data_IF_122345324021
#
_entry.id   IF_122345324021
#
_cell.length_a   1.000
_cell.length_b   1.000
_cell.length_c   1.000
_cell.angle_alpha   90.00
_cell.angle_beta   90.00
_cell.angle_gamma   90.00
#
_symmetry.space_group_name_H-M   'P 1'
#
loop_
_entity.id
_entity.type
_entity.pdbx_description
1 polymer ?
#
# COMPACT_ATOMS: atom_id res chain seq x y z
N UNK A 1 -22.62 5.66 -27.10
CA UNK A 1 -23.54 5.12 -26.23
C UNK A 1 -22.21 5.18 -24.89
N UNK A 2 -22.40 5.74 -23.80
CA UNK A 2 -22.17 6.14 -22.38
C UNK A 2 -20.90 5.12 -21.85
N UNK A 3 -19.59 6.23 -22.00
CA UNK A 3 -18.64 5.43 -21.19
C UNK A 3 -19.42 5.88 -19.83
N UNK A 4 -19.17 5.01 -18.31
CA UNK A 4 -19.38 5.45 -17.22
C UNK A 4 -18.44 6.21 -16.55
N UNK A 5 -18.88 8.02 -16.00
CA UNK A 5 -18.10 8.26 -15.15
C UNK A 5 -17.01 8.41 -14.20
N UNK A 6 -16.49 8.63 -15.22
CA UNK A 6 -14.80 8.82 -14.12
C UNK A 6 -15.44 10.47 -13.16
N UNK A 7 -15.91 9.55 -11.75
CA UNK A 7 -15.90 10.51 -10.74
C UNK A 7 -14.61 11.16 -10.21
N UNK A 8 -15.16 12.51 -9.55
CA UNK A 8 -14.68 13.64 -8.89
C UNK A 8 -13.57 13.30 -8.46
N UNK A 9 -13.01 12.26 -8.26
CA UNK A 9 -11.86 11.47 -7.38
C UNK A 9 -10.71 11.41 -8.35
N UNK A 10 -11.04 10.71 -9.49
CA UNK A 10 -10.19 10.60 -10.84
C UNK A 10 -9.48 12.14 -10.85
N UNK A 11 -9.63 13.24 -10.85
CA UNK A 11 -9.57 14.47 -11.30
C UNK A 11 -8.43 14.99 -10.19
N UNK A 12 -8.80 14.75 -8.84
CA UNK A 12 -8.47 15.06 -7.65
C UNK A 12 -6.91 14.50 -7.59
N UNK A 13 -7.08 13.04 -7.89
CA UNK A 13 -5.64 12.64 -8.17
C UNK A 13 -4.88 13.18 -9.33
N UNK A 14 -5.42 13.27 -10.14
CA UNK A 14 -4.79 14.31 -11.31
C UNK A 14 -4.13 15.23 -11.21
N UNK A 15 -5.07 15.88 -10.38
CA UNK A 15 -4.62 17.46 -10.13
C UNK A 15 -3.22 17.58 -9.25
N UNK A 16 -3.27 16.74 -8.13
CA UNK A 16 -2.21 16.88 -6.97
C UNK A 16 -0.71 16.42 -7.65
N UNK A 17 -0.96 15.45 -8.80
CA UNK A 17 0.49 15.13 -9.30
C UNK A 17 1.27 15.93 -10.74
N UNK A 18 0.23 16.96 -10.75
CA UNK A 18 1.20 18.28 -12.04
C UNK A 18 1.93 19.10 -10.65
N UNK A 19 2.75 18.76 -10.36
CA UNK A 19 3.49 20.12 -9.71
C UNK A 19 4.89 19.80 -10.67
N UNK A 20 5.16 20.69 -10.72
CA UNK A 20 6.48 21.04 -12.08
C UNK A 20 7.95 21.59 -11.29
N UNK A 21 9.07 21.12 -11.06
CA UNK A 21 9.84 21.16 -11.75
C UNK A 21 10.75 20.74 -10.58
N UNK A 22 12.50 21.23 -10.74
CA UNK A 22 13.19 20.67 -11.56
C UNK A 22 14.72 19.81 -11.03
N UNK A 23 15.08 18.85 -11.56
CA UNK A 23 16.34 18.16 -11.35
C UNK A 23 16.38 17.40 -9.74
N UNK A 24 16.15 16.36 -10.25
CA UNK A 24 16.38 15.51 -9.15
C UNK A 24 16.72 14.21 -10.29
N UNK A 25 18.71 14.28 -10.24
CA UNK A 25 19.08 13.34 -10.78
C UNK A 25 18.65 12.40 -11.47
N UNK A 26 18.34 12.09 -12.76
CA UNK A 26 18.14 10.74 -13.25
C UNK A 26 18.36 9.66 -13.12
N UNK A 27 18.30 8.78 -12.99
CA UNK A 27 18.31 7.16 -12.51
C UNK A 27 19.86 7.14 -13.54
N UNK A 28 20.95 6.92 -13.23
CA UNK A 28 21.97 6.65 -13.99
C UNK A 28 21.36 5.31 -14.98
N UNK A 29 21.44 4.88 -16.09
CA UNK A 29 20.78 4.17 -17.26
C UNK A 29 21.52 2.94 -17.01
N UNK A 30 21.02 2.18 -16.79
CA UNK A 30 21.48 0.32 -16.29
C UNK A 30 21.60 0.12 -18.06
N UNK A 31 22.56 -0.50 -18.26
CA UNK A 31 22.98 -0.64 -19.75
C UNK A 31 21.79 -2.17 -20.27
N UNK A 32 20.75 -2.14 -20.85
CA UNK A 32 20.32 -3.14 -21.31
C UNK A 32 18.74 -3.40 -21.07
N UNK A 33 18.25 -1.91 -20.08
CA UNK A 33 17.19 -1.75 -20.24
C UNK A 33 16.27 -0.12 -21.33
N UNK A 34 15.63 -1.17 -21.57
CA UNK A 34 14.71 0.03 -22.76
C UNK A 34 14.06 1.36 -21.73
N UNK A 35 14.87 2.13 -22.45
CA UNK A 35 14.58 3.01 -21.73
C UNK A 35 13.28 4.39 -21.78
N UNK A 36 12.25 3.28 -21.41
CA UNK A 36 10.82 3.75 -21.60
C UNK A 36 10.11 3.11 -20.32
N UNK A 37 10.79 1.96 -19.52
CA UNK A 37 9.48 1.16 -18.46
C UNK A 37 10.09 1.70 -17.04
N UNK A 38 8.98 2.40 -16.83
CA UNK A 38 9.24 2.98 -14.89
C UNK A 38 9.31 1.51 -14.42
N UNK A 39 10.49 1.59 -13.30
CA UNK A 39 10.71 1.28 -12.61
C UNK A 39 9.21 0.33 -11.20
N UNK A 40 9.23 -0.26 -11.42
CA UNK A 40 8.37 -1.18 -10.13
C UNK A 40 8.91 -0.75 -8.49
N UNK A 41 7.76 -1.23 -7.77
CA UNK A 41 7.48 -0.83 -6.73
C UNK A 41 7.94 -2.29 -5.88
N UNK A 42 9.43 -2.48 -4.82
CA UNK A 42 9.03 -3.46 -4.04
C UNK A 42 8.94 -3.19 -2.42
N UNK A 43 7.71 -3.37 -2.09
CA UNK A 43 7.30 -3.24 -0.35
C UNK A 43 7.73 -4.19 0.09
N UNK A 44 8.62 -4.04 1.32
CA UNK A 44 8.86 -4.98 2.35
C UNK A 44 7.89 -4.32 3.56
N UNK A 45 7.47 -5.60 4.35
CA UNK A 45 6.47 -5.42 5.16
C UNK A 45 6.55 -6.92 6.39
N UNK A 46 6.30 -6.58 7.47
CA UNK A 46 6.45 -7.61 8.50
C UNK A 46 4.63 -8.00 9.19
N UNK A 47 5.06 -8.96 9.68
CA UNK A 47 4.04 -10.07 10.52
C UNK A 47 4.12 -10.12 11.82
N UNK A 48 3.49 -9.97 12.63
CA UNK A 48 4.02 -11.01 13.92
C UNK A 48 3.11 -11.83 14.37
N UNK A 49 3.07 -12.74 14.05
CA UNK A 49 2.75 -14.31 15.01
C UNK A 49 2.89 -14.62 16.19
N UNK A 50 2.19 -14.96 16.85
CA UNK A 50 2.10 -15.48 18.37
C UNK A 50 3.00 -16.42 18.71
N UNK A 51 2.77 -17.53 17.73
CA UNK A 51 3.16 -18.59 17.93
C UNK A 51 4.56 -18.48 16.93
N UNK A 52 4.53 -18.50 15.77
CA UNK A 52 6.00 -18.35 15.15
C UNK A 52 6.89 -17.27 14.84
N UNK A 53 6.49 -16.54 15.28
CA UNK A 53 7.10 -15.06 15.98
C UNK A 53 7.21 -13.77 14.28
N UNK A 54 8.30 -13.48 14.16
CA UNK A 54 8.51 -12.33 13.32
C UNK A 54 8.52 -12.75 11.98
N UNK A 55 7.43 -12.40 10.89
CA UNK A 55 7.56 -13.38 9.34
C UNK A 55 7.61 -11.73 8.42
N UNK A 56 8.91 -11.88 7.30
CA UNK A 56 8.75 -11.21 6.37
C UNK A 56 7.96 -11.39 5.26
N UNK A 57 7.42 -10.45 4.12
CA UNK A 57 6.93 -10.44 3.38
C UNK A 57 7.33 -9.49 2.35
N UNK A 58 7.38 -9.65 1.25
CA UNK A 58 7.56 -9.03 -0.50
C UNK A 58 6.98 -9.08 -1.29
N UNK A 59 6.98 -7.60 -1.55
CA UNK A 59 5.94 -7.45 -3.18
C UNK A 59 6.21 -6.90 -3.97
N UNK A 60 6.79 -7.30 -4.98
CA UNK A 60 6.79 -6.12 -6.16
C UNK A 60 5.77 -6.08 -6.99
N UNK A 61 5.26 -4.56 -6.81
CA UNK A 61 3.87 -4.23 -7.73
C UNK A 61 4.90 -3.58 -8.84
N UNK A 62 3.26 -3.39 -9.77
CA UNK A 62 3.35 -2.84 -10.79
C UNK A 62 3.57 -1.25 -10.55
N UNK A 63 4.46 -0.43 -11.77
CA UNK A 63 4.21 1.23 -11.39
C UNK A 63 3.74 1.50 -12.87
N UNK A 64 2.38 1.23 -12.99
CA UNK A 64 2.08 2.16 -14.60
C UNK A 64 2.08 3.62 -14.66
N UNK A 65 1.84 4.29 -13.47
CA UNK A 65 1.87 5.86 -13.32
C UNK A 65 3.29 6.02 -13.37
N UNK A 66 3.94 5.90 -12.82
CA UNK A 66 5.39 6.04 -13.12
C UNK A 66 5.58 6.74 -11.49
N UNK A 67 4.65 6.69 -10.55
CA UNK A 67 4.64 6.74 -9.38
C UNK A 67 6.04 6.89 -8.48
N UNK A 68 6.67 8.10 -8.40
CA UNK A 68 7.84 7.81 -7.83
C UNK A 68 8.02 7.06 -5.95
N UNK A 69 9.00 6.52 -5.77
CA UNK A 69 9.23 5.96 -3.93
C UNK A 69 8.86 6.95 -3.55
N UNK A 70 9.47 8.34 -3.90
CA UNK A 70 9.17 9.63 -2.86
C UNK A 70 7.70 10.09 -2.66
N UNK A 71 6.80 10.00 -3.95
CA UNK A 71 5.32 10.21 -3.32
C UNK A 71 4.59 8.91 -2.82
N UNK A 72 5.47 7.99 -3.23
CA UNK A 72 4.62 6.16 -2.45
C UNK A 72 4.81 6.71 -1.01
N UNK A 73 6.21 6.67 -0.57
CA UNK A 73 6.27 7.52 0.96
C UNK A 73 5.49 8.55 1.42
N UNK A 74 5.29 9.71 0.78
CA UNK A 74 4.62 10.67 1.63
C UNK A 74 3.20 10.19 1.42
N UNK A 75 2.54 9.42 0.68
CA UNK A 75 1.07 9.09 0.49
C UNK A 75 1.06 8.12 1.99
N UNK A 76 2.09 7.36 1.62
CA UNK A 76 1.75 6.28 3.36
C UNK A 76 1.70 6.33 4.78
N UNK A 77 3.17 7.79 5.15
CA UNK A 77 3.00 8.61 5.84
C UNK A 77 1.54 9.38 6.70
N UNK A 78 0.59 9.75 5.16
CA UNK A 78 -0.96 9.85 5.69
C UNK A 78 -1.25 8.76 5.57
N UNK A 79 -1.64 7.91 4.78
CA UNK A 79 -2.78 6.46 4.54
C UNK A 79 -2.52 5.72 5.52
N UNK A 80 -1.23 5.43 6.46
CA UNK A 80 -1.10 4.00 7.14
C UNK A 80 -1.28 4.81 8.58
N UNK A 81 -1.07 3.95 9.67
CA UNK A 81 -1.63 4.28 11.11
C UNK A 81 -0.13 4.19 11.80
N UNK A 82 0.26 5.73 11.88
CA UNK A 82 1.40 5.98 12.39
C UNK A 82 2.71 5.93 11.57
N UNK A 83 2.04 6.51 10.42
CA UNK A 83 2.70 6.06 9.08
C UNK A 83 3.34 5.04 8.53
N UNK A 84 3.13 3.57 9.04
CA UNK A 84 3.76 2.34 9.13
C UNK A 84 3.02 1.26 9.32
N UNK A 85 1.81 0.95 9.55
CA UNK A 85 0.72 -0.09 9.96
C UNK A 85 -0.14 -0.18 8.89
N UNK A 86 -0.74 -1.69 7.94
CA UNK A 86 -1.30 -1.09 7.81
C UNK A 86 -2.29 -3.07 7.45
N UNK A 87 -3.26 -3.18 6.83
CA UNK A 87 -4.09 -4.50 6.38
C UNK A 87 -3.12 -5.07 5.45
N UNK A 88 -2.47 -5.63 5.18
CA UNK A 88 -1.87 -6.38 3.74
C UNK A 88 -3.47 -6.75 2.59
N UNK A 89 -4.03 -7.91 3.67
CA UNK A 89 -5.32 -8.59 2.40
C UNK A 89 -6.08 -7.25 2.08
N UNK A 90 -6.51 -6.22 2.69
CA UNK A 90 -7.29 -5.26 2.72
C UNK A 90 -6.61 -4.06 1.37
N UNK A 91 -5.00 -4.21 1.34
CA UNK A 91 -4.22 -3.58 0.32
C UNK A 91 -4.08 -4.29 -0.60
N UNK A 92 -4.55 -5.52 -1.03
CA UNK A 92 -4.54 -6.18 -1.87
C UNK A 92 -3.02 -7.18 -2.10
N UNK A 93 -2.31 -6.99 -0.64
CA UNK A 93 -1.08 -7.74 -0.63
C UNK A 93 -1.11 -9.52 0.06
N UNK A 94 -0.35 -10.28 -0.26
CA UNK A 94 -1.04 -11.04 0.52
C UNK A 94 -1.09 -11.33 2.04
N UNK A 95 -1.89 -11.55 2.59
CA UNK A 95 -1.76 -11.60 3.93
C UNK A 95 -0.49 -12.79 4.48
N UNK A 96 0.26 -12.40 5.39
CA UNK A 96 0.96 -13.53 6.19
C UNK A 96 0.15 -14.61 7.27
N UNK A 97 -0.51 -14.05 7.82
CA UNK A 97 -1.34 -14.71 9.08
C UNK A 97 -1.42 -16.18 8.51
N UNK A 98 -1.35 -16.82 9.68
CA UNK A 98 -1.71 -18.57 9.34
C UNK A 98 -3.22 -18.24 9.44
N UNK A 99 -3.71 -19.73 8.81
CA UNK A 99 -5.25 -20.15 8.39
C UNK A 99 -6.08 -19.99 9.73
N UNK A 100 -5.47 -20.18 10.92
CA UNK A 100 -5.85 -20.25 12.63
C UNK A 100 -5.12 -18.98 13.32
N UNK A 101 -6.23 -17.94 13.28
CA UNK A 101 -6.11 -16.80 13.93
C UNK A 101 -5.71 -17.03 15.65
N UNK A 102 -4.79 -16.55 16.11
CA UNK A 102 -4.83 -16.24 17.55
C UNK A 102 -5.14 -15.60 17.84
N UNK A 103 -5.86 -15.12 19.72
CA UNK A 103 -6.28 -13.73 20.16
C UNK A 103 -5.10 -13.26 20.30
N UNK A 104 -3.80 -13.43 20.40
CA UNK A 104 -2.23 -12.90 20.51
C UNK A 104 -1.86 -11.49 19.35
N UNK A 105 -2.59 -12.64 17.87
CA UNK A 105 -1.35 -12.13 16.67
C UNK A 105 -2.29 -10.65 16.35
N UNK A 106 -1.52 -9.96 16.09
CA UNK A 106 -1.72 -8.66 15.48
C UNK A 106 -2.82 -9.12 14.18
N UNK A 107 -3.42 -7.39 14.07
CA UNK A 107 -4.59 -7.76 12.63
C UNK A 107 -3.83 -6.69 11.78
N UNK A 108 -2.97 -6.22 12.08
CA UNK A 108 -1.79 -5.22 11.62
C UNK A 108 -0.82 -5.68 10.85
N UNK A 109 -0.10 -5.23 9.99
CA UNK A 109 1.47 -5.77 9.30
C UNK A 109 1.86 -4.24 9.50
N UNK A 110 3.19 -4.04 9.26
CA UNK A 110 4.10 -2.95 9.62
C UNK A 110 5.24 -2.87 8.48
N UNK A 111 5.28 -1.82 7.57
CA UNK A 111 5.88 -1.41 6.89
C UNK A 111 7.36 -1.65 6.90
N UNK A 112 8.25 -2.15 6.30
CA UNK A 112 9.52 -2.19 6.70
C UNK A 112 10.43 -1.41 5.60
N UNK A 113 10.09 -1.47 4.22
CA UNK A 113 10.71 -0.67 3.10
C UNK A 113 10.00 -0.52 2.02
N UNK A 114 10.55 0.36 1.06
CA UNK A 114 9.91 0.65 0.25
C UNK A 114 10.63 0.76 -0.47
N UNK A 115 11.58 0.30 -1.69
CA UNK A 115 12.37 0.77 -2.73
C UNK A 115 11.46 0.31 -4.37
N UNK A 116 12.36 0.66 -5.29
CA UNK A 116 12.29 0.81 -6.40
C UNK A 116 13.06 -0.41 -7.41
N UNK A 117 12.19 -1.26 -7.81
CA UNK A 117 12.99 -2.25 -8.52
C UNK A 117 12.97 -2.48 -9.80
N UNK A 118 13.56 -3.21 -10.51
CA UNK A 118 13.28 -3.63 -12.41
C UNK A 118 13.12 -5.42 -12.12
N UNK A 119 12.58 -6.45 -11.09
CA UNK A 119 12.34 -7.74 -11.11
C UNK A 119 10.99 -7.95 -11.47
N UNK A 120 11.14 -8.78 -11.44
CA UNK A 120 9.23 -8.97 -12.14
C UNK A 120 8.28 -9.03 -11.09
N UNK A 121 6.98 -8.85 -11.39
CA UNK A 121 6.09 -8.37 -10.50
C UNK A 121 5.72 -9.89 -9.86
N UNK A 122 5.80 -10.07 -8.03
CA UNK A 122 5.54 -11.11 -7.55
C UNK A 122 3.86 -10.94 -7.19
N UNK A 123 3.28 -10.58 -7.43
CA UNK A 123 1.63 -10.18 -7.64
C UNK A 123 0.66 -9.22 -8.22
N UNK A 124 0.11 -9.30 -8.84
CA UNK A 124 -0.88 -8.73 -9.66
C UNK A 124 -1.15 -7.53 -9.15
N UNK A 125 -0.80 -6.90 -8.75
CA UNK A 125 -1.72 -5.56 -8.41
C UNK A 125 -0.47 -4.18 -8.90
N UNK A 126 -1.22 -3.39 -9.01
CA UNK A 126 -0.13 -1.62 -9.37
C UNK A 126 -0.34 -1.07 -8.27
N UNK A 127 1.16 -0.47 -7.65
CA UNK A 127 1.57 0.59 -6.67
C UNK A 127 0.16 1.24 -6.59
N UNK A 128 -0.62 1.92 -7.33
CA UNK A 128 -1.82 2.94 -7.42
C UNK A 128 -3.03 2.28 -6.89
N UNK A 129 -3.05 0.90 -6.88
CA UNK A 129 -4.23 0.36 -6.45
C UNK A 129 -3.79 0.05 -5.20
N UNK A 130 -2.82 -0.54 -4.59
CA UNK A 130 -2.07 -0.38 -3.41
C UNK A 130 -2.52 0.82 -2.60
N UNK A 131 -2.08 1.91 -2.91
CA UNK A 131 -2.32 3.38 -2.40
C UNK A 131 -4.30 3.82 -2.21
N UNK A 132 -4.61 3.45 -3.34
CA UNK A 132 -6.05 3.62 -3.47
C UNK A 132 -6.78 2.81 -2.67
N UNK A 133 -6.30 1.29 -2.51
CA UNK A 133 -7.24 0.05 -1.21
C UNK A 133 -6.51 0.88 0.52
N UNK A 134 -5.15 1.37 0.35
CA UNK A 134 -5.16 1.86 1.88
C UNK A 134 -5.77 2.83 1.88
N UNK A 135 -5.66 3.91 1.17
CA UNK A 135 -6.55 4.93 1.11
C UNK A 135 -8.46 5.09 1.60
N UNK A 136 -9.16 4.10 1.14
CA UNK A 136 -10.00 2.94 1.63
C UNK A 136 -10.32 2.71 2.72
N UNK A 137 -9.18 1.86 3.48
CA UNK A 137 -8.94 1.62 4.40
C UNK A 137 -9.24 2.83 6.07
N UNK A 138 -8.48 3.98 5.56
CA UNK A 138 -8.30 4.96 5.97
C UNK A 138 -9.13 5.78 6.13
N UNK A 139 -10.15 5.55 5.22
CA UNK A 139 -11.94 6.21 5.98
C UNK A 139 -12.24 5.59 7.12
N UNK A 140 -12.24 6.69 8.50
CA UNK A 140 -12.86 6.45 9.79
C UNK A 140 -14.06 5.81 9.36
N UNK A 141 -13.92 4.35 9.85
CA UNK A 141 -15.17 3.86 9.98
C UNK A 141 -15.69 4.61 11.29
N UNK A 142 -16.91 5.06 10.96
CA UNK A 142 -18.01 5.88 12.01
C UNK A 142 -17.88 5.13 13.78
N UNK A 143 -17.23 6.12 14.24
CA UNK A 143 -17.02 5.28 15.57
C UNK A 143 -18.09 4.54 16.76
N UNK A 144 -18.96 4.03 15.39
CA UNK A 144 -20.43 3.54 16.35
C UNK A 144 -20.19 2.13 16.36
N UNK A 145 -19.39 1.37 16.28
CA UNK A 145 -19.74 -0.73 16.31
C UNK A 145 -18.35 -1.13 17.67
N UNK A 146 -17.61 0.01 18.07
CA UNK A 146 -17.20 -0.59 19.28
C UNK A 146 -17.75 -0.18 20.55
N UNK A 147 -18.73 0.40 21.11
CA UNK A 147 -19.59 0.45 22.34
C UNK A 147 -20.64 0.07 22.34
N UNK A 148 -21.08 -1.21 22.68
CA UNK A 148 -22.32 -1.71 22.81
C UNK A 148 -22.03 -3.65 22.51
N UNK A 149 -22.32 -4.37 23.62
CA UNK A 149 -23.11 -4.16 25.10
C UNK A 149 -21.75 -4.86 25.96
N UNK A 150 -22.12 -3.89 27.02
CA UNK A 150 -22.52 -4.34 28.09
C UNK A 150 -23.34 -4.67 28.63
N UNK A 151 -23.77 -6.63 28.58
CA UNK A 151 -24.72 -6.96 29.33
C UNK A 151 -24.80 -7.52 30.64
N UNK A 152 -25.71 -6.69 31.50
CA UNK A 152 -26.01 -7.07 32.62
C UNK A 152 -26.02 -8.39 33.41
N UNK A 153 -25.33 -8.94 33.85
CA UNK A 153 -25.82 -10.01 34.67
C UNK A 153 -26.87 -10.21 35.55
N UNK A 154 -28.16 -10.87 35.35
CA UNK A 154 -29.44 -10.63 36.11
C UNK A 154 -28.92 -12.24 37.24
#
# INVERSE_FOLDING_TARGET
>A
MNNPERGPLSDALATAFVDRSPFGSLPIPQPGLPASIPPRVAIQYRYYDYLLGERLGEAVLTNTYAITVHQVKKLIAVLFYDGLYFDAGRCGLPCLALAYPHEADRDWHELVRITPTYEAGTVPLDIADFLSNALKQHRPQPFASRLGTEQPVH
#
